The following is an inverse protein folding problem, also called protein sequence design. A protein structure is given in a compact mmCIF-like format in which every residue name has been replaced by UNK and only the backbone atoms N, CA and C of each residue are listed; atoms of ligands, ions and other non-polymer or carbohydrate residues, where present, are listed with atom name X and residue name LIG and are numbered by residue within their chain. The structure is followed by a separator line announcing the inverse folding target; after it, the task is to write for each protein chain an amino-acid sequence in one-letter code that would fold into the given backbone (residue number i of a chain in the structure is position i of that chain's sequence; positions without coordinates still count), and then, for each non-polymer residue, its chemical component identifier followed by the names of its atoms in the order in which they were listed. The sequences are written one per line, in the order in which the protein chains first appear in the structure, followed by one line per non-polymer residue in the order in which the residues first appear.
data_IF_894111836437
#
_entry.id   IF_894111836437
#
_cell.length_a   1.000
_cell.length_b   1.000
_cell.length_c   1.000
_cell.angle_alpha   90.00
_cell.angle_beta   90.00
_cell.angle_gamma   90.00
#
_symmetry.space_group_name_H-M   'P 1'
#
loop_
_entity.id
_entity.type
_entity.pdbx_description
1 polymer ?
#
# COMPACT_ATOMS: atom_id res chain seq x y z
N UNK A 1 -3.19 -18.89 -20.58
CA UNK A 1 -3.31 -18.30 -19.50
C UNK A 1 -4.70 -18.46 -19.36
N UNK A 2 -4.96 -18.93 -17.57
CA UNK A 2 -6.21 -19.10 -17.08
C UNK A 2 -6.52 -17.36 -16.81
N UNK A 3 -8.11 -16.78 -17.13
CA UNK A 3 -8.80 -15.43 -17.01
C UNK A 3 -8.64 -15.62 -15.43
N UNK A 4 -7.84 -14.26 -14.84
CA UNK A 4 -8.14 -13.79 -13.18
C UNK A 4 -9.75 -14.00 -12.75
N UNK A 5 -9.77 -14.84 -11.93
CA UNK A 5 -11.43 -14.46 -11.31
C UNK A 5 -11.02 -13.08 -10.53
N UNK A 6 -12.47 -12.94 -11.14
CA UNK A 6 -13.11 -11.41 -10.14
C UNK A 6 -12.90 -12.16 -8.59
N UNK A 7 -11.81 -11.06 -7.79
CA UNK A 7 -12.06 -11.45 -6.13
C UNK A 7 -13.36 -10.98 -5.54
N UNK A 8 -13.67 -11.88 -4.80
CA UNK A 8 -14.95 -11.78 -3.71
C UNK A 8 -14.74 -10.29 -3.32
N UNK A 9 -15.50 -10.04 -2.38
CA UNK A 9 -15.88 -8.74 -1.31
C UNK A 9 -15.36 -9.17 -0.02
N UNK A 10 -15.44 -10.28 0.27
CA UNK A 10 -14.82 -10.66 1.36
C UNK A 10 -13.42 -11.13 1.53
N UNK A 11 -12.64 -11.35 0.34
CA UNK A 11 -11.30 -10.93 -0.16
C UNK A 11 -10.58 -9.66 -0.05
N UNK A 12 -11.71 -8.68 -0.67
CA UNK A 12 -11.15 -7.35 -0.30
C UNK A 12 -11.41 -6.98 1.00
N UNK A 13 -12.24 -7.35 1.60
CA UNK A 13 -12.48 -6.55 3.13
C UNK A 13 -11.62 -7.52 4.08
N UNK A 14 -11.16 -8.66 3.47
CA UNK A 14 -10.12 -9.76 4.49
C UNK A 14 -8.90 -8.90 4.28
N UNK A 15 -8.16 -8.26 2.92
CA UNK A 15 -6.94 -8.02 2.88
C UNK A 15 -6.98 -6.52 3.43
N UNK A 16 -7.99 -5.80 3.98
CA UNK A 16 -8.08 -4.10 4.14
C UNK A 16 -7.98 -4.65 5.70
N UNK A 17 -8.98 -5.65 6.62
CA UNK A 17 -8.69 -6.10 7.60
C UNK A 17 -7.41 -6.29 8.13
N UNK A 18 -7.10 -6.86 7.30
CA UNK A 18 -5.21 -7.81 7.71
C UNK A 18 -4.08 -6.04 7.90
N UNK A 19 -4.37 -5.08 6.91
CA UNK A 19 -4.15 -3.57 6.88
C UNK A 19 -3.78 -3.00 8.47
N UNK A 20 -5.79 -2.98 8.74
CA UNK A 20 -6.16 -2.57 9.88
C UNK A 20 -5.62 -3.02 11.21
N UNK A 21 -5.32 -4.40 11.40
CA UNK A 21 -4.77 -5.26 11.81
C UNK A 21 -2.68 -4.76 12.22
N UNK A 22 -2.05 -4.82 11.05
CA UNK A 22 -0.91 -4.29 11.34
C UNK A 22 -0.80 -2.98 11.91
N UNK A 23 -1.85 -2.73 11.37
CA UNK A 23 -2.05 -0.69 11.81
C UNK A 23 -2.10 -0.81 13.71
N UNK A 24 -3.27 -1.71 14.04
CA UNK A 24 -3.27 -1.84 15.56
C UNK A 24 -2.30 -2.16 16.66
N UNK A 25 -1.48 -3.16 15.19
CA UNK A 25 -0.25 -3.74 15.94
C UNK A 25 0.52 -2.73 16.51
N UNK A 26 1.02 -2.17 15.77
CA UNK A 26 2.06 -1.02 15.40
C UNK A 26 2.02 0.33 16.65
N UNK A 27 0.22 0.32 16.88
CA UNK A 27 0.01 1.09 17.92
C UNK A 27 0.24 0.66 19.67
N UNK A 28 0.96 -0.67 19.63
CA UNK A 28 0.94 -1.53 20.82
C UNK A 28 2.57 -1.30 21.36
N UNK A 29 3.35 -0.42 20.33
CA UNK A 29 4.56 0.37 20.67
C UNK A 29 5.57 -1.36 20.30
N UNK A 30 5.20 -2.23 19.20
CA UNK A 30 6.27 -3.06 19.59
C UNK A 30 7.45 -2.90 19.56
N UNK A 31 8.56 -4.14 19.50
CA UNK A 31 10.33 -3.69 19.33
C UNK A 31 10.01 -4.23 17.76
N UNK A 32 11.14 -3.17 17.43
CA UNK A 32 11.80 -3.00 15.85
C UNK A 32 11.99 -3.84 14.94
N UNK A 33 12.68 -4.58 15.72
CA UNK A 33 12.43 -6.00 15.29
C UNK A 33 11.51 -6.85 14.94
N UNK A 34 10.13 -6.85 15.30
CA UNK A 34 8.57 -7.38 14.89
C UNK A 34 8.68 -6.72 14.02
N UNK A 35 8.63 -5.94 14.00
CA UNK A 35 8.03 -4.12 12.71
C UNK A 35 8.86 -4.23 11.59
N UNK A 36 10.25 -3.86 11.24
CA UNK A 36 10.76 -4.31 10.22
C UNK A 36 10.74 -5.39 9.85
N UNK A 37 10.18 -6.72 9.46
CA UNK A 37 9.37 -7.34 8.58
C UNK A 37 8.34 -7.30 8.15
N UNK A 38 7.21 -7.06 8.87
CA UNK A 38 6.12 -5.75 8.29
C UNK A 38 6.03 -5.48 7.49
N UNK A 39 7.01 -4.05 7.74
CA UNK A 39 7.29 -3.26 6.90
C UNK A 39 7.68 -3.84 5.49
N UNK A 40 9.16 -4.53 5.67
CA UNK A 40 9.48 -5.15 4.88
C UNK A 40 8.69 -5.11 3.45
N UNK A 41 7.67 -6.51 3.80
CA UNK A 41 6.51 -6.71 3.09
C UNK A 41 5.52 -5.84 2.88
N UNK A 42 5.25 -5.05 3.56
CA UNK A 42 3.79 -4.09 3.18
C UNK A 42 4.92 -3.26 1.81
N UNK A 43 5.77 -2.74 2.15
CA UNK A 43 6.73 -2.25 0.84
C UNK A 43 7.85 -2.42 0.20
N UNK A 44 7.21 -3.92 0.09
CA UNK A 44 7.94 -4.82 -0.93
C UNK A 44 7.93 -4.11 -2.34
N UNK A 45 9.27 -4.43 -3.07
CA UNK A 45 9.40 -3.39 -4.13
C UNK A 45 8.56 -3.82 -5.65
N UNK A 46 8.33 -5.60 -5.61
CA UNK A 46 7.42 -5.84 -6.35
C UNK A 46 5.72 -6.41 -5.99
N UNK A 47 5.73 -6.86 -4.90
CA UNK A 47 4.17 -6.49 -4.56
C UNK A 47 4.05 -6.34 -3.31
N UNK A 48 4.89 -5.48 -2.84
CA UNK A 48 4.23 -4.16 -1.27
C UNK A 48 2.66 -3.57 -2.17
N UNK A 49 2.53 -3.01 -1.01
CA UNK A 49 1.05 -2.19 -1.29
C UNK A 49 1.33 -0.77 -2.61
N UNK A 50 2.55 -0.11 -2.29
CA UNK A 50 2.51 1.10 -2.88
C UNK A 50 2.54 0.41 -4.09
N UNK A 51 3.10 -0.27 -5.14
CA UNK A 51 3.01 -1.03 -6.33
C UNK A 51 1.65 -1.97 -6.50
N UNK A 52 1.03 -2.63 -5.97
CA UNK A 52 -0.02 -3.14 -5.80
C UNK A 52 -1.24 -1.98 -5.84
N UNK A 53 -1.26 -1.19 -5.26
CA UNK A 53 -2.09 0.01 -5.14
C UNK A 53 -1.98 0.70 -6.56
N UNK A 54 -1.18 1.37 -6.74
CA UNK A 54 -0.66 2.20 -8.08
C UNK A 54 -1.17 1.26 -9.60
N UNK A 55 -0.85 0.23 -9.51
CA UNK A 55 -1.05 -0.47 -10.36
C UNK A 55 -2.64 -0.99 -11.07
N UNK A 56 -3.49 -1.14 -9.14
CA UNK A 56 -4.87 -0.77 -9.18
C UNK A 56 -5.46 0.35 -10.30
N UNK A 57 -4.81 1.49 -9.70
CA UNK A 57 -5.35 2.75 -9.83
C UNK A 57 -5.49 3.38 -11.32
N UNK A 58 -3.80 2.72 -11.58
CA UNK A 58 -3.65 2.67 -13.17
C UNK A 58 -4.78 2.16 -14.09
N UNK A 59 -4.92 0.64 -13.53
CA UNK A 59 -5.78 -0.35 -14.47
C UNK A 59 -7.38 0.52 -14.54
N UNK A 60 -7.72 0.68 -13.08
CA UNK A 60 -8.89 1.75 -12.79
C UNK A 60 -9.68 2.91 -13.89
N UNK A 61 -8.88 4.11 -13.72
CA UNK A 61 -8.23 4.90 -14.50
C UNK A 61 -8.34 4.54 -16.39
N UNK A 62 -7.63 3.55 -16.79
CA UNK A 62 -7.62 2.84 -18.25
C UNK A 62 -9.16 2.11 -18.28
N UNK A 63 -9.79 1.21 -17.58
CA UNK A 63 -10.79 0.80 -17.63
C UNK A 63 -11.92 1.86 -17.87
N UNK A 64 -11.85 2.93 -17.09
CA UNK A 64 -12.88 3.82 -16.92
C UNK A 64 -12.91 4.46 -18.29
N UNK A 65 -11.47 5.06 -18.77
CA UNK A 65 -11.62 5.83 -20.20
C UNK A 65 -12.17 5.06 -21.30
N UNK A 66 -11.31 3.25 -21.04
CA UNK A 66 -12.06 2.91 -22.03
C UNK A 66 -13.48 2.92 -22.57
N UNK A 67 -14.60 2.83 -21.37
CA UNK A 67 -16.01 2.08 -21.40
C UNK A 67 -16.90 3.35 -21.78
N UNK A 68 -15.79 4.82 -21.59
CA UNK A 68 -16.63 5.79 -21.62
C UNK A 68 -17.00 6.13 -23.24
N UNK A 69 -18.24 6.77 -23.13
CA UNK A 69 -18.57 6.86 -24.67
C UNK A 69 -17.99 8.12 -25.41
N UNK A 70 -17.40 8.45 -26.07
CA UNK A 70 -17.13 9.70 -26.50
C UNK A 70 -18.30 10.70 -27.04
N UNK A 71 -18.07 12.10 -26.92
CA UNK A 71 -17.02 12.81 -25.81
C UNK A 71 -17.51 12.39 -24.23
N UNK A 72 -16.21 12.23 -23.31
CA UNK A 72 -16.43 12.28 -22.00
C UNK A 72 -16.70 13.79 -21.23
N UNK A 73 -17.49 13.18 -20.14
CA UNK A 73 -17.95 14.53 -19.53
C UNK A 73 -16.81 14.80 -18.49
N UNK A 74 -16.75 16.01 -17.82
CA UNK A 74 -15.80 16.65 -17.45
C UNK A 74 -15.35 15.87 -15.45
N UNK A 75 -16.44 15.41 -15.74
CA UNK A 75 -16.77 14.39 -14.10
C UNK A 75 -15.59 13.61 -14.48
N UNK A 76 -16.15 12.43 -15.67
CA UNK A 76 -15.57 11.45 -15.68
C UNK A 76 -13.91 11.87 -16.34
N UNK A 77 -13.61 12.59 -16.79
CA UNK A 77 -12.00 13.36 -17.10
C UNK A 77 -11.44 13.66 -15.85
N UNK A 78 -11.85 14.31 -14.91
CA UNK A 78 -11.61 14.67 -13.88
C UNK A 78 -11.37 13.52 -12.95
N UNK A 79 -12.14 11.97 -12.83
CA UNK A 79 -11.81 10.92 -11.80
C UNK A 79 -10.90 10.53 -12.81
N UNK A 80 -10.76 10.41 -14.30
CA UNK A 80 -9.55 9.18 -14.54
C UNK A 80 -8.09 9.72 -13.97
N UNK A 81 -8.07 11.94 -14.19
CA UNK A 81 -6.90 12.12 -14.00
C UNK A 81 -6.86 11.77 -12.40
N UNK A 82 -7.71 12.15 -11.35
CA UNK A 82 -7.71 11.74 -9.70
C UNK A 82 -6.33 10.07 -9.66
N UNK A 83 -7.56 8.98 -10.02
CA UNK A 83 -6.95 7.81 -10.35
C UNK A 83 -5.42 7.76 -10.59
N UNK A 84 -5.32 8.71 -11.99
CA UNK A 84 -3.64 8.59 -12.34
C UNK A 84 -2.64 8.93 -11.58
N UNK A 85 -3.28 10.43 -11.18
CA UNK A 85 -2.23 10.73 -9.92
C UNK A 85 -2.19 10.30 -8.70
N UNK A 86 -2.80 9.63 -8.37
CA UNK A 86 -2.71 8.73 -7.25
C UNK A 86 -2.34 7.34 -7.33
N UNK A 87 -2.23 7.03 -8.27
CA UNK A 87 -1.19 6.06 -8.99
C UNK A 87 -0.10 6.16 -9.03
N UNK A 88 0.41 7.24 -8.98
CA UNK A 88 1.50 8.03 -9.56
C UNK A 88 2.30 8.28 -7.84
N UNK A 89 1.27 8.82 -7.02
CA UNK A 89 1.82 9.15 -5.30
C UNK A 89 1.86 7.89 -5.03
N UNK A 90 0.85 6.77 -5.25
CA UNK A 90 1.12 5.51 -4.26
C UNK A 90 2.97 4.65 -4.54
N UNK A 91 2.91 4.54 -5.93
CA UNK A 91 4.26 4.10 -6.20
C UNK A 91 4.99 4.43 -6.04
N UNK A 92 5.24 5.91 -6.09
CA UNK A 92 6.56 6.89 -5.31
C UNK A 92 6.90 7.00 -4.11
N UNK A 93 5.93 6.16 -2.89
CA UNK A 93 6.20 5.85 -1.89
C UNK A 93 6.87 4.05 -1.75
N UNK A 94 7.33 3.58 -3.23
CA UNK A 94 8.70 2.88 -2.97
C UNK A 94 9.40 3.01 -2.58
N UNK A 95 10.28 4.12 -2.81
CA UNK A 95 11.29 4.39 -2.37
C UNK A 95 11.30 3.69 -0.72
N UNK A 96 10.58 3.73 0.10
CA UNK A 96 10.79 3.67 1.39
C UNK A 96 10.93 2.18 1.73
N UNK A 97 11.11 1.38 0.89
CA UNK A 97 11.46 -0.45 0.73
C UNK A 97 12.81 -0.15 1.32
N UNK A 98 13.55 0.74 0.40
CA UNK A 98 15.08 0.97 0.19
C UNK A 98 15.63 1.38 1.93
N UNK A 99 14.64 2.40 2.03
CA UNK A 99 14.83 2.78 4.08
C UNK A 99 14.68 1.60 4.49
N UNK A 100 13.72 0.76 4.61
CA UNK A 100 13.52 -0.01 5.52
C UNK A 100 14.54 -1.17 5.40
N UNK A 101 14.86 -1.37 4.06
CA UNK A 101 16.30 -2.22 4.52
C UNK A 101 17.49 -1.60 4.96
N UNK A 102 17.69 -0.47 5.08
CA UNK A 102 18.58 0.04 5.05
C UNK A 102 18.45 0.09 6.70
N UNK A 103 17.47 0.05 7.67
CA UNK A 103 16.69 -0.09 8.73
C UNK A 103 17.14 -1.64 9.02
N UNK A 104 17.01 -2.35 8.71
CA UNK A 104 17.19 -4.00 9.33
C UNK A 104 19.17 -4.08 9.15
N UNK A 105 19.68 -3.64 8.69
CA UNK A 105 21.32 -3.24 8.92
C UNK A 105 21.70 -2.62 9.99
N UNK A 106 20.67 -2.37 10.82
CA UNK A 106 21.03 -1.40 12.62
C UNK A 106 20.60 -1.96 13.41
N UNK A 107 21.28 -1.84 14.64
CA UNK A 107 21.03 -2.41 16.14
C UNK A 107 20.05 -1.34 16.64
N UNK A 108 19.18 -1.81 16.82
CA UNK A 108 18.11 -1.22 18.03
C UNK A 108 18.12 -1.57 19.43
N UNK A 109 18.40 -0.48 20.46
CA UNK A 109 18.44 -0.67 21.69
C UNK A 109 16.79 -0.67 21.83
N UNK A 110 16.61 -1.40 23.03
CA UNK A 110 15.04 -1.60 24.01
C UNK A 110 15.20 -0.82 24.97
N UNK A 111 13.79 0.40 24.62
CA UNK A 111 13.08 0.91 25.22
C UNK A 111 13.94 0.46 26.72
N UNK A 112 14.62 1.89 27.42
CA UNK A 112 15.01 0.64 28.82
C UNK A 112 13.74 1.43 29.57
N UNK A 113 13.12 0.83 30.76
CA UNK A 113 12.59 1.27 31.68
C UNK A 113 12.19 2.62 32.33
N UNK A 114 10.74 3.23 32.12
CA UNK A 114 10.77 4.62 32.47
C UNK A 114 11.40 5.21 33.97
N UNK A 115 12.33 6.02 33.77
CA UNK A 115 12.86 6.67 35.19
C UNK A 115 11.84 6.95 36.02
N UNK A 116 11.74 6.59 36.84
CA UNK A 116 11.18 7.03 38.19
C UNK A 116 11.27 8.36 38.25
N UNK A 117 11.56 9.55 38.56
CA UNK A 117 11.26 10.61 39.23
C UNK A 117 10.43 10.76 40.26
#
# INVERSE_FOLDING_TARGET
MPTPSVPSDDQVAQATATLAQVRNYLRTDPPVSEVLPLLAGLLDEDTGVPILLGDILRSAARLVAQQTASPETDEIRLTINGLRQAAQEATDWHVLHWDVQRLNGHAFEPAGPPTAS
#
